data_IF_989421583150
#
_entry.id   IF_989421583150
#
_cell.length_a   1.000
_cell.length_b   1.000
_cell.length_c   1.000
_cell.angle_alpha   90.00
_cell.angle_beta   90.00
_cell.angle_gamma   90.00
#
_symmetry.space_group_name_H-M   'P 1'
#
loop_
_entity.id
_entity.type
_entity.pdbx_description
1 polymer ?
#
# COMPACT_ATOMS: atom_id res chain seq x y z
N UNK A 1 -33.40 -26.52 23.28
CA UNK A 1 -33.06 -27.12 21.95
C UNK A 1 -32.44 -25.98 21.07
N UNK A 2 -31.77 -25.00 21.85
CA UNK A 2 -31.20 -23.87 20.86
C UNK A 2 -29.81 -23.25 21.77
N UNK A 3 -28.88 -23.99 21.45
CA UNK A 3 -27.72 -23.66 22.22
C UNK A 3 -26.41 -24.50 20.96
N UNK A 4 -27.02 -24.91 19.62
CA UNK A 4 -26.24 -25.82 18.71
C UNK A 4 -25.58 -24.93 17.68
N UNK A 5 -26.49 -24.11 17.28
CA UNK A 5 -26.51 -23.44 15.96
C UNK A 5 -25.74 -22.05 16.10
N UNK A 6 -25.31 -21.40 17.16
CA UNK A 6 -24.44 -20.13 17.24
C UNK A 6 -22.75 -20.51 17.37
N UNK A 7 -22.87 -21.62 17.44
CA UNK A 7 -20.77 -22.02 17.04
C UNK A 7 -20.60 -22.84 16.07
N UNK A 8 -21.45 -23.10 14.97
CA UNK A 8 -20.96 -22.96 13.62
C UNK A 8 -21.24 -22.04 12.56
N UNK A 9 -22.12 -20.59 13.09
CA UNK A 9 -21.74 -19.70 12.65
C UNK A 9 -20.18 -18.67 12.94
N UNK A 10 -19.39 -19.08 13.72
CA UNK A 10 -18.64 -18.43 14.31
C UNK A 10 -17.39 -19.28 13.61
N UNK A 11 -17.46 -20.26 13.04
CA UNK A 11 -16.50 -21.07 12.51
C UNK A 11 -16.29 -20.91 11.00
N UNK A 12 -17.01 -20.04 10.59
CA UNK A 12 -16.76 -20.10 8.81
C UNK A 12 -16.37 -18.53 8.35
N UNK A 13 -15.70 -17.80 9.09
CA UNK A 13 -14.91 -16.72 8.83
C UNK A 13 -13.63 -16.60 8.92
N UNK A 14 -13.17 -17.96 8.82
CA UNK A 14 -11.59 -18.19 8.41
C UNK A 14 -11.38 -18.73 7.38
N UNK A 15 -12.28 -18.19 6.20
CA UNK A 15 -11.57 -18.54 5.08
C UNK A 15 -10.36 -17.55 4.52
N UNK A 16 -8.92 -19.09 4.52
CA UNK A 16 -8.02 -18.55 3.99
C UNK A 16 -7.49 -16.82 3.59
N UNK A 17 -7.36 -16.20 4.63
CA UNK A 17 -7.47 -14.81 4.93
C UNK A 17 -5.97 -14.36 4.26
N UNK A 18 -4.97 -15.19 4.32
CA UNK A 18 -3.67 -15.07 4.19
C UNK A 18 -3.68 -15.56 2.55
N UNK A 19 -4.07 -15.87 1.78
CA UNK A 19 -3.96 -16.14 0.79
C UNK A 19 -4.36 -14.77 -0.24
N UNK A 20 -5.45 -14.33 -0.07
CA UNK A 20 -5.42 -12.81 -0.21
C UNK A 20 -4.93 -11.93 -0.32
N UNK A 21 -4.20 -11.64 1.04
CA UNK A 21 -3.43 -11.07 2.23
C UNK A 21 -1.60 -10.54 0.88
N UNK A 22 -1.61 -12.17 0.38
CA UNK A 22 -0.40 -12.29 -0.29
C UNK A 22 -0.57 -11.69 -1.48
N UNK A 23 -1.83 -12.08 -2.13
CA UNK A 23 -2.10 -11.72 -3.58
C UNK A 23 -2.01 -10.60 -3.60
N UNK A 24 -2.93 -9.33 -2.57
CA UNK A 24 -2.74 -7.94 -2.98
C UNK A 24 -1.25 -7.49 -2.75
N UNK A 25 -0.68 -8.23 -1.83
CA UNK A 25 0.57 -7.32 -1.25
C UNK A 25 1.81 -7.78 -2.75
N UNK A 26 1.28 -8.75 -3.38
CA UNK A 26 2.30 -8.99 -4.63
C UNK A 26 1.80 -8.84 -5.86
N UNK A 27 0.63 -8.02 -5.88
CA UNK A 27 0.05 -6.86 -6.97
C UNK A 27 0.79 -5.56 -6.35
N UNK A 28 0.49 -4.90 -5.27
CA UNK A 28 0.82 -3.62 -4.71
C UNK A 28 2.34 -3.48 -4.85
N UNK A 29 3.48 -4.50 -4.73
CA UNK A 29 4.96 -4.56 -5.06
C UNK A 29 5.02 -4.58 -6.33
N UNK A 30 4.17 -4.61 -7.64
CA UNK A 30 4.45 -4.21 -9.12
C UNK A 30 4.28 -3.04 -9.05
N UNK A 31 3.72 -1.84 -8.25
CA UNK A 31 4.20 -0.50 -7.88
C UNK A 31 5.23 -0.05 -7.91
N UNK A 32 5.58 -0.86 -6.86
CA UNK A 32 7.72 -0.65 -6.91
C UNK A 32 8.19 0.12 -8.56
N UNK A 33 8.07 -0.41 -9.49
CA UNK A 33 8.68 -0.08 -10.76
C UNK A 33 8.53 1.33 -11.29
N UNK A 34 7.80 2.24 -10.28
CA UNK A 34 7.12 3.59 -10.90
C UNK A 34 7.03 4.56 -9.76
N UNK A 35 7.29 3.79 -8.48
CA UNK A 35 7.88 5.22 -7.33
C UNK A 35 8.58 5.32 -7.35
N UNK A 36 9.11 6.63 -7.70
CA UNK A 36 10.81 7.50 -7.75
C UNK A 36 10.36 8.44 -6.91
N UNK A 37 11.68 8.09 -5.94
CA UNK A 37 11.76 9.40 -4.80
C UNK A 37 12.14 10.28 -5.83
N UNK A 38 11.83 11.81 -5.59
CA UNK A 38 12.72 12.85 -6.21
C UNK A 38 14.23 13.12 -5.49
N UNK A 39 15.05 13.35 -6.04
CA UNK A 39 16.43 13.68 -5.91
C UNK A 39 16.48 14.51 -4.47
N UNK A 40 15.36 15.11 -4.19
CA UNK A 40 15.55 16.44 -3.25
C UNK A 40 14.75 15.79 -1.82
N UNK A 41 14.04 14.85 -1.81
CA UNK A 41 13.91 13.64 -0.78
C UNK A 41 14.81 12.51 -0.71
N UNK A 42 16.07 12.76 -1.66
CA UNK A 42 17.11 11.28 -0.97
C UNK A 42 18.03 12.63 -0.34
N UNK A 43 18.26 11.99 0.99
CA UNK A 43 19.05 12.86 1.92
C UNK A 43 20.90 12.58 1.14
N UNK A 44 21.84 13.67 1.96
CA UNK A 44 22.74 14.00 1.48
C UNK A 44 23.70 12.39 1.01
N UNK A 45 23.41 10.93 1.39
CA UNK A 45 24.21 10.28 1.32
C UNK A 45 23.40 8.99 0.02
N UNK A 46 22.33 9.64 -0.54
CA UNK A 46 20.73 8.61 -1.23
C UNK A 46 20.90 7.50 -0.34
N UNK A 47 20.29 8.06 1.10
CA UNK A 47 20.03 7.13 1.99
C UNK A 47 18.68 7.44 2.33
N UNK A 48 17.73 6.53 2.55
CA UNK A 48 16.30 7.20 2.52
C UNK A 48 15.48 6.48 3.20
N UNK A 49 14.82 6.65 4.41
CA UNK A 49 13.13 5.58 4.56
C UNK A 49 11.91 6.31 4.58
N UNK A 50 11.13 5.92 4.57
CA UNK A 50 9.97 6.45 4.39
C UNK A 50 8.92 5.92 4.67
N UNK A 51 7.61 5.43 5.88
CA UNK A 51 6.40 4.83 6.17
C UNK A 51 5.95 5.77 6.01
N UNK A 52 4.45 4.96 5.49
CA UNK A 52 3.37 5.44 4.57
C UNK A 52 1.80 4.24 4.40
N UNK A 53 0.80 5.08 4.75
CA UNK A 53 -0.33 3.96 4.62
C UNK A 53 -0.91 4.38 3.55
N UNK A 54 -1.08 3.26 2.27
CA UNK A 54 -2.24 2.96 1.34
C UNK A 54 -3.08 2.44 1.64
N UNK A 55 -4.31 2.87 1.36
CA UNK A 55 -5.76 2.87 1.41
C UNK A 55 -5.97 2.40 -0.36
N UNK A 56 -6.79 1.40 -0.01
CA UNK A 56 -7.49 0.56 -1.29
C UNK A 56 -9.06 0.34 -1.09
N UNK A 57 -9.93 1.18 -1.65
CA UNK A 57 -11.29 0.79 -0.88
C UNK A 57 -12.18 0.10 -2.25
N UNK A 58 -12.97 -1.07 -1.24
CA UNK A 58 -13.84 -1.70 -2.38
C UNK A 58 -15.13 -1.54 -1.87
N UNK A 59 -15.88 -1.64 -2.88
CA UNK A 59 -17.35 -1.25 -3.02
C UNK A 59 -17.97 -2.95 -2.71
N UNK A 60 -19.34 -2.80 -2.74
CA UNK A 60 -20.34 -3.86 -2.60
C UNK A 60 -20.19 -4.54 -3.70
N UNK A 61 -19.94 -4.03 -4.86
CA UNK A 61 -19.63 -5.14 -5.94
C UNK A 61 -18.44 -5.97 -5.95
N UNK A 62 -17.38 -5.98 -5.48
CA UNK A 62 -16.44 -6.17 -4.98
C UNK A 62 -15.19 -5.85 -5.75
N UNK A 63 -15.40 -4.12 -6.36
CA UNK A 63 -14.31 -3.20 -7.06
C UNK A 63 -13.93 -2.38 -6.47
N UNK A 64 -12.90 -1.93 -7.02
CA UNK A 64 -11.55 -0.84 -6.29
C UNK A 64 -13.12 0.39 -6.81
N UNK A 65 -13.04 1.32 -5.52
CA UNK A 65 -13.76 2.55 -5.35
C UNK A 65 -12.27 3.45 -5.77
N UNK A 66 -11.49 3.39 -4.99
CA UNK A 66 -10.17 4.35 -5.08
C UNK A 66 -9.04 3.40 -4.14
N UNK A 67 -7.37 3.89 -5.02
CA UNK A 67 -6.37 3.51 -4.54
C UNK A 67 -5.39 4.94 -4.24
N UNK A 68 -5.03 5.29 -3.09
CA UNK A 68 -4.95 6.49 -2.34
C UNK A 68 -3.52 6.32 -1.18
N UNK A 69 -2.84 7.19 -0.89
CA UNK A 69 -2.03 7.46 0.19
C UNK A 69 -3.07 8.17 1.12
N UNK A 70 -2.33 7.82 2.63
CA UNK A 70 -3.03 8.57 3.69
C UNK A 70 -2.41 10.52 3.40
N UNK A 71 -3.08 11.05 3.83
CA UNK A 71 -2.71 12.58 3.92
C UNK A 71 -1.04 13.23 4.35
N UNK A 72 -0.83 12.18 5.21
CA UNK A 72 0.62 12.59 5.74
C UNK A 72 1.84 12.41 4.16
N UNK A 73 1.49 11.44 3.41
CA UNK A 73 2.20 11.23 2.32
C UNK A 73 2.54 12.66 1.62
N UNK A 74 3.96 12.67 1.07
CA UNK A 74 4.49 13.75 0.57
C UNK A 74 3.90 13.98 -0.74
N UNK A 75 3.52 15.08 -1.72
CA UNK A 75 2.91 15.42 -2.92
C UNK A 75 3.29 14.43 -3.91
N UNK A 76 4.89 14.19 -4.12
CA UNK A 76 5.65 13.73 -5.16
C UNK A 76 4.83 11.92 -5.08
N UNK A 77 5.04 11.18 -3.63
CA UNK A 77 4.26 10.15 -3.83
C UNK A 77 2.63 9.49 -4.01
N UNK A 78 2.07 11.00 -3.81
CA UNK A 78 0.73 11.12 -4.58
C UNK A 78 0.37 10.97 -5.52
N UNK A 79 1.14 11.77 -6.11
CA UNK A 79 1.45 12.25 -7.75
C UNK A 79 1.79 11.06 -8.59
N UNK A 80 2.83 10.56 -7.81
CA UNK A 80 3.32 9.36 -8.87
C UNK A 80 2.50 8.30 -8.43
N UNK A 81 1.39 7.80 -7.70
CA UNK A 81 1.03 6.73 -7.33
C UNK A 81 -0.52 7.24 -8.58
N UNK A 82 -0.50 7.77 -8.42
CA UNK A 82 -1.63 8.53 -9.46
C UNK A 82 -1.69 8.36 -10.91
N UNK A 83 -0.20 9.17 -11.12
CA UNK A 83 0.46 8.96 -12.91
C UNK A 83 0.88 7.46 -13.04
N UNK A 84 0.90 6.85 -12.34
CA UNK A 84 1.33 4.89 -12.18
C UNK A 84 0.04 4.21 -12.72
N UNK A 85 -1.30 4.72 -11.68
CA UNK A 85 -2.60 4.54 -11.97
C UNK A 85 -3.07 4.69 -13.41
N UNK A 86 -3.02 5.69 -13.97
CA UNK A 86 -3.44 6.38 -15.32
C UNK A 86 -2.38 5.73 -16.46
N UNK A 87 -0.77 5.38 -16.54
CA UNK A 87 -0.21 5.03 -17.07
C UNK A 87 -0.51 3.28 -17.26
N UNK A 88 -0.51 2.77 -16.36
CA UNK A 88 -0.64 1.55 -15.96
C UNK A 88 -1.97 0.81 -15.30
N UNK A 89 -3.10 1.03 -16.42
CA UNK A 89 -3.84 0.62 -16.16
C UNK A 89 -4.31 -1.13 -15.59
N UNK A 90 -3.18 -1.96 -16.06
CA UNK A 90 -3.60 -3.35 -15.67
C UNK A 90 -2.97 -4.01 -14.33
N UNK A 91 -2.31 -2.86 -14.10
CA UNK A 91 -1.97 -2.65 -12.21
C UNK A 91 -3.42 -2.94 -11.34
N UNK A 92 -4.29 -1.71 -11.51
CA UNK A 92 -5.72 -1.89 -10.87
C UNK A 92 -6.35 -3.06 -11.46
N UNK A 93 -6.32 -3.41 -12.76
CA UNK A 93 -7.52 -4.66 -13.08
C UNK A 93 -6.57 -5.77 -11.93
N UNK A 94 -5.59 -6.00 -12.20
CA UNK A 94 -4.79 -7.04 -11.47
C UNK A 94 -5.71 -7.35 -9.95
N UNK A 95 -5.89 -6.32 -9.26
CA UNK A 95 -6.24 -5.84 -7.89
C UNK A 95 -7.66 -5.96 -8.43
N UNK A 96 -8.28 -5.21 -9.16
CA UNK A 96 -9.66 -5.86 -8.99
C UNK A 96 -9.93 -7.69 -9.60
N UNK A 97 -9.23 -8.17 -10.28
CA UNK A 97 -9.24 -9.44 -10.30
C UNK A 97 -8.98 -10.12 -8.95
N UNK A 98 -8.33 -9.99 -8.46
CA UNK A 98 -7.77 -10.26 -7.16
C UNK A 98 -9.29 -9.97 -5.73
N UNK A 99 -9.60 -9.27 -5.61
CA UNK A 99 -10.79 -8.44 -5.26
C UNK A 99 -11.95 -9.11 -5.36
N UNK A 100 -12.52 -9.29 -6.94
CA UNK A 100 -13.76 -10.05 -7.77
C UNK A 100 -13.43 -11.41 -7.01
N UNK A 101 -12.54 -12.44 -7.42
CA UNK A 101 -12.08 -13.52 -7.24
C UNK A 101 -12.40 -14.31 -5.91
N UNK A 102 -12.46 -12.84 -4.38
CA UNK A 102 -12.34 -13.32 -2.76
C UNK A 102 -13.39 -12.84 -2.47
N UNK A 103 -14.20 -12.24 -3.72
CA UNK A 103 -15.69 -12.02 -2.56
C UNK A 103 -15.70 -10.63 -1.90
N UNK A 104 -14.55 -9.93 -1.76
CA UNK A 104 -13.78 -8.54 -0.91
C UNK A 104 -15.18 -7.73 -1.17
N UNK A 105 -16.06 -7.12 -0.46
CA UNK A 105 -16.90 -6.31 -0.28
C UNK A 105 -17.04 -4.96 0.87
N UNK A 106 -17.19 -3.83 0.47
CA UNK A 106 -17.74 -3.19 2.09
C UNK A 106 -16.16 -2.61 2.61
N UNK A 107 -15.19 -2.78 2.40
CA UNK A 107 -13.73 -3.03 3.18
C UNK A 107 -13.02 -1.73 2.53
N UNK A 108 -11.94 -1.43 3.65
CA UNK A 108 -10.72 -0.89 3.20
C UNK A 108 -9.57 -1.47 3.58
N UNK A 109 -9.32 -2.07 2.29
CA UNK A 109 -7.68 -2.56 2.80
C UNK A 109 -6.76 -1.75 3.34
N UNK A 110 -5.98 -1.96 3.86
CA UNK A 110 -4.72 -0.61 4.55
C UNK A 110 -3.40 -1.41 4.20
N UNK A 111 -2.80 -1.06 3.60
CA UNK A 111 -0.87 -1.58 3.51
C UNK A 111 -0.32 -0.52 3.98
N UNK A 112 0.29 -1.10 5.38
CA UNK A 112 1.43 -0.42 5.62
C UNK A 112 2.37 -0.62 4.43
N UNK A 113 3.39 0.78 4.11
CA UNK A 113 4.48 0.63 3.45
C UNK A 113 5.63 1.25 3.47
N UNK A 114 6.54 0.54 3.58
CA UNK A 114 7.90 0.96 3.54
C UNK A 114 8.87 1.54 1.95
N UNK A 115 9.35 2.18 2.05
CA UNK A 115 10.36 2.83 1.44
C UNK A 115 11.41 3.19 1.56
N UNK A 116 12.12 2.30 1.18
CA UNK A 116 13.95 2.50 1.72
C UNK A 116 15.03 2.13 0.75
N UNK A 117 15.75 3.01 0.61
CA UNK A 117 16.99 2.78 -0.02
C UNK A 117 17.38 1.15 0.11
N UNK A 118 18.31 0.51 -0.45
CA UNK A 118 19.19 -0.93 -0.72
C UNK A 118 20.13 -0.93 0.69
N UNK A 119 20.68 0.74 1.03
CA UNK A 119 21.75 0.69 1.53
C UNK A 119 20.96 1.21 3.21
N UNK A 120 19.92 1.25 3.76
CA UNK A 120 19.23 0.95 5.20
C UNK A 120 19.52 0.27 5.97
N UNK A 121 19.39 -0.19 7.03
CA UNK A 121 19.86 1.30 7.65
C UNK A 121 21.02 2.32 7.68
N UNK A 122 20.98 3.68 7.17
CA UNK A 122 21.86 4.71 7.15
C UNK A 122 22.34 4.23 8.77
N UNK A 123 23.61 4.87 9.09
CA UNK A 123 24.37 5.39 10.25
C UNK A 123 23.86 6.70 10.50
N UNK A 124 23.22 7.83 9.96
CA UNK A 124 22.40 8.87 10.26
C UNK A 124 21.02 9.22 10.15
N UNK A 125 19.97 8.26 9.79
CA UNK A 125 18.87 8.03 9.86
C UNK A 125 18.24 8.56 10.81
N UNK A 126 17.70 10.01 10.13
CA UNK A 126 16.81 10.26 11.45
C UNK A 126 15.47 9.05 11.63
N UNK A 127 15.14 8.98 12.57
CA UNK A 127 13.89 7.96 12.90
C UNK A 127 12.80 8.84 12.54
N UNK A 128 12.13 8.00 12.28
CA UNK A 128 10.73 8.25 11.34
C UNK A 128 9.96 8.67 13.10
N UNK A 129 9.43 10.02 12.54
CA UNK A 129 8.40 10.09 13.64
C UNK A 129 7.45 10.01 12.87
N UNK A 130 6.21 9.62 13.64
CA UNK A 130 4.71 9.21 13.24
C UNK A 130 4.07 10.31 13.18
N UNK A 131 3.35 10.50 11.79
CA UNK A 131 2.85 12.00 11.51
C UNK A 131 1.57 11.45 11.45
N UNK A 132 0.74 12.30 12.80
CA UNK A 132 -0.44 12.79 13.27
C UNK A 132 -1.62 12.03 12.24
N UNK A 133 -0.99 12.54 10.56
CA UNK A 133 -2.13 12.14 9.50
C UNK A 133 -1.61 10.87 9.07
N UNK A 134 -1.18 9.96 9.30
CA UNK A 134 -1.16 8.79 8.88
C UNK A 134 -2.37 7.98 8.70
N UNK A 135 -3.10 8.29 9.80
CA UNK A 135 -4.43 7.75 9.37
C UNK A 135 -5.72 8.39 8.92
N UNK A 136 -5.12 9.88 8.43
CA UNK A 136 -6.21 10.34 7.45
C UNK A 136 -6.17 10.66 6.33
N UNK A 137 -7.34 10.08 5.75
CA UNK A 137 -7.66 10.12 4.10
C UNK A 137 -8.52 11.21 3.64
N UNK A 138 -8.19 12.21 2.70
CA UNK A 138 -8.77 13.28 2.00
C UNK A 138 -9.46 14.09 3.43
N UNK A 139 -9.24 14.26 4.12
CA UNK A 139 -8.93 15.31 5.19
C UNK A 139 -10.07 14.95 6.51
N UNK A 140 -10.23 13.95 6.37
CA UNK A 140 -11.21 12.91 7.25
C UNK A 140 -10.33 11.12 8.35
N UNK A 141 -10.53 11.58 9.07
CA UNK A 141 -9.38 10.28 9.80
C UNK A 141 -10.39 9.24 10.03
N UNK A 142 -9.76 7.99 9.24
CA UNK A 142 -10.06 6.62 8.91
C UNK A 142 -10.78 6.07 10.11
N UNK A 143 -12.34 5.80 8.91
CA UNK A 143 -13.31 4.82 9.74
C UNK A 143 -13.80 3.86 8.93
N UNK A 144 -15.01 3.23 9.60
CA UNK A 144 -15.79 1.95 9.42
C UNK A 144 -14.90 0.86 9.12
N UNK A 145 -15.57 -0.36 8.25
CA UNK A 145 -14.74 -1.52 8.20
C UNK A 145 -13.45 -1.29 7.11
N UNK A 146 -12.38 -1.73 7.75
CA UNK A 146 -10.75 -2.01 7.72
C UNK A 146 -10.44 -3.31 7.75
N UNK A 147 -8.85 -3.37 6.90
CA UNK A 147 -8.28 -4.57 7.24
C UNK A 147 -7.01 -4.48 6.84
N UNK A 148 -6.24 -4.42 7.86
CA UNK A 148 -4.84 -4.16 7.72
C UNK A 148 -4.00 -5.54 7.16
N UNK A 149 -3.14 -5.25 5.77
CA UNK A 149 -2.40 -6.22 5.56
C UNK A 149 -1.18 -6.14 6.29
N UNK A 150 -0.09 -6.99 5.33
CA UNK A 150 1.23 -7.06 5.88
C UNK A 150 1.71 -6.05 5.17
N UNK A 151 2.91 -5.61 5.77
CA UNK A 151 3.79 -4.22 5.41
C UNK A 151 4.35 -4.68 4.19
N UNK A 152 4.31 -3.57 2.96
CA UNK A 152 5.06 -3.89 1.92
C UNK A 152 6.28 -3.07 1.58
N UNK A 153 7.45 -3.56 1.14
CA UNK A 153 8.60 -3.19 1.21
C UNK A 153 8.93 -2.46 0.10
N UNK A 154 9.26 -1.43 -0.45
CA UNK A 154 9.92 -1.14 -1.73
C UNK A 154 11.22 -0.54 -1.26
N UNK A 155 12.31 -1.64 -1.67
CA UNK A 155 13.62 -1.35 -2.12
C UNK A 155 14.00 -0.35 -3.24
N UNK A 156 14.38 0.99 -3.02
CA UNK A 156 15.05 1.70 -4.10
C UNK A 156 16.79 1.30 -3.98
N UNK A 157 17.27 1.02 -5.52
CA UNK A 157 18.50 1.12 -5.36
C UNK A 157 18.91 2.21 -6.18
N UNK A 158 19.99 3.02 -5.91
CA UNK A 158 20.44 4.02 -6.52
C UNK A 158 21.31 4.19 -7.09
N UNK A 159 20.84 3.81 -8.25
CA UNK A 159 22.10 3.48 -9.51
C UNK A 159 22.16 4.90 -10.00
N UNK A 160 22.86 5.41 -9.62
CA UNK A 160 24.18 6.20 -10.45
C UNK A 160 23.39 6.22 -11.93
N UNK A 161 23.05 7.39 -12.39
CA UNK A 161 22.87 7.39 -13.28
C UNK A 161 23.86 6.99 -14.38
N UNK A 162 23.45 6.01 -15.47
CA UNK A 162 24.58 5.61 -16.71
C UNK A 162 23.87 7.16 -17.32
N UNK A 163 24.47 8.01 -17.18
CA UNK A 163 24.53 8.82 -18.62
C UNK A 163 24.82 8.04 -19.61
N UNK A 164 23.88 7.74 -21.21
CA UNK A 164 24.74 7.01 -21.98
C UNK A 164 25.39 8.26 -22.46
N UNK A 165 26.43 7.80 -22.98
CA UNK A 165 27.56 8.33 -23.73
C UNK A 165 26.76 8.77 -25.03
N UNK A 166 27.21 10.00 -25.75
CA UNK A 166 26.30 10.36 -26.36
C UNK A 166 26.75 9.76 -28.20
#
# INVERSE_FOLDING_TARGET
MITCLLMAAMMMASGDTTGINTAVEGQVLRFQLYITPPPESLGAQDCFFYDELLKIEVDNMSKIKSIKFSDSAPDWLRQNLESSLKKFPKMSRGLDSIITVNKVKNTKLLIPMQIKSETYPCPLATPFQPDPLLYTFSNKLLSGNFRFLNTVTFLYSVNYKFKAPE
#
